data_IF_206331709879
#
_entry.id   IF_206331709879
#
_cell.length_a   1.000
_cell.length_b   1.000
_cell.length_c   1.000
_cell.angle_alpha   90.00
_cell.angle_beta   90.00
_cell.angle_gamma   90.00
#
_symmetry.space_group_name_H-M   'P 1'
#
loop_
_entity.id
_entity.type
_entity.pdbx_description
1 polymer ?
#
# COMPACT_ATOMS: atom_id res chain seq x y z
N UNK A 1 7.02 -8.80 -5.79
CA UNK A 1 7.32 -9.64 -4.71
C UNK A 1 7.87 -10.54 -4.77
N UNK A 2 7.03 -11.60 -4.88
CA UNK A 2 7.51 -13.25 -4.80
C UNK A 2 8.84 -13.39 -5.39
N UNK A 3 9.55 -13.16 -6.60
CA UNK A 3 10.52 -12.93 -7.27
C UNK A 3 12.08 -12.64 -6.39
N UNK A 4 11.64 -11.27 -5.76
CA UNK A 4 12.75 -10.53 -4.68
C UNK A 4 12.74 -11.76 -3.47
N UNK A 5 11.63 -12.04 -3.24
CA UNK A 5 11.21 -13.03 -1.73
C UNK A 5 12.11 -14.36 -1.93
N UNK A 6 12.00 -14.66 -3.15
CA UNK A 6 13.12 -16.40 -3.37
C UNK A 6 14.70 -15.67 -3.78
N UNK A 7 14.71 -15.08 -4.69
CA UNK A 7 15.67 -14.65 -4.84
C UNK A 7 17.04 -13.67 -3.80
N UNK A 8 16.40 -13.14 -2.50
CA UNK A 8 17.23 -12.49 -1.42
C UNK A 8 16.95 -13.38 -0.14
N UNK A 9 16.22 -14.68 -0.45
CA UNK A 9 16.08 -15.20 0.41
C UNK A 9 15.05 -14.96 1.88
N UNK A 10 14.26 -14.03 1.32
CA UNK A 10 14.13 -13.37 2.62
C UNK A 10 13.11 -14.09 3.63
N UNK A 11 13.55 -14.01 4.77
CA UNK A 11 13.03 -14.91 6.14
C UNK A 11 12.61 -13.90 7.20
N UNK A 12 11.94 -12.56 6.90
CA UNK A 12 11.65 -11.11 7.98
C UNK A 12 10.56 -10.99 7.27
N UNK A 13 9.85 -9.51 8.57
CA UNK A 13 9.34 -9.17 8.01
C UNK A 13 9.65 -7.82 6.96
N UNK A 14 8.30 -7.20 6.12
CA UNK A 14 8.71 -6.57 4.39
C UNK A 14 8.38 -5.14 4.69
N UNK A 15 9.27 -4.37 4.07
CA UNK A 15 8.38 -3.31 3.53
C UNK A 15 8.68 -2.63 1.88
N UNK A 16 7.67 -3.01 1.61
CA UNK A 16 7.01 -2.67 -0.16
C UNK A 16 7.53 -1.75 -0.30
N UNK A 17 7.66 -0.88 -1.02
CA UNK A 17 7.95 0.56 -1.46
C UNK A 17 7.55 0.73 -3.19
N UNK A 18 7.05 1.42 -3.70
CA UNK A 18 6.87 1.86 -4.96
C UNK A 18 7.86 3.09 -5.56
N UNK A 19 9.00 2.38 -6.19
CA UNK A 19 10.19 3.21 -6.61
C UNK A 19 9.82 5.04 -7.48
N UNK A 20 8.52 4.72 -7.67
CA UNK A 20 8.27 6.08 -8.59
C UNK A 20 7.65 7.14 -7.65
N UNK A 21 7.67 6.65 -6.21
CA UNK A 21 6.81 7.56 -5.47
C UNK A 21 7.97 8.90 -4.25
N UNK A 22 7.84 10.12 -4.13
CA UNK A 22 7.94 10.49 -3.55
C UNK A 22 7.60 10.96 -2.25
N UNK A 23 8.08 10.74 -0.88
CA UNK A 23 7.21 11.79 0.25
C UNK A 23 7.79 12.68 1.04
N UNK A 24 6.72 13.21 1.78
CA UNK A 24 7.38 14.65 2.41
C UNK A 24 7.17 14.07 3.97
N UNK A 25 7.08 12.92 3.96
CA UNK A 25 7.12 12.34 5.38
C UNK A 25 8.10 11.01 5.70
N UNK A 26 8.39 10.59 6.76
CA UNK A 26 9.08 9.87 7.48
C UNK A 26 7.79 8.21 7.27
N UNK A 27 8.49 7.19 6.75
CA UNK A 27 8.20 6.16 7.03
C UNK A 27 7.86 5.29 8.41
N UNK A 28 8.99 5.97 9.30
CA UNK A 28 9.21 5.68 10.82
C UNK A 28 8.30 5.55 11.45
N UNK A 29 7.08 6.35 11.64
CA UNK A 29 5.67 6.10 12.35
C UNK A 29 4.96 4.63 11.69
N UNK A 30 4.86 4.33 10.32
CA UNK A 30 4.45 3.84 9.86
C UNK A 30 4.24 1.88 9.96
N UNK A 31 5.95 1.74 9.83
CA UNK A 31 6.45 0.48 10.63
C UNK A 31 6.26 0.49 11.85
N UNK A 32 6.31 1.67 13.14
CA UNK A 32 5.76 1.44 14.32
C UNK A 32 4.43 0.82 14.51
N UNK A 33 3.70 1.58 13.87
CA UNK A 33 2.07 1.36 13.88
C UNK A 33 1.76 0.21 13.23
N UNK A 34 2.80 -0.66 12.19
CA UNK A 34 3.02 -2.21 11.67
C UNK A 34 3.15 -3.22 13.09
N UNK A 35 4.28 -3.08 13.52
CA UNK A 35 4.89 -3.22 14.67
C UNK A 35 4.35 -3.18 15.63
N UNK A 36 3.14 -2.56 16.49
CA UNK A 36 2.27 -1.97 17.20
C UNK A 36 1.09 -3.01 17.17
N UNK A 37 0.59 -2.77 15.73
CA UNK A 37 -0.72 -3.90 15.71
C UNK A 37 -0.46 -5.35 15.79
N UNK A 38 1.12 -5.68 15.04
CA UNK A 38 1.57 -7.20 15.27
C UNK A 38 0.99 -7.82 13.96
N UNK A 39 0.74 -6.74 12.96
CA UNK A 39 0.12 -7.80 11.71
C UNK A 39 0.81 -6.87 10.44
N UNK A 40 0.25 -7.59 9.09
CA UNK A 40 0.16 -6.66 7.85
C UNK A 40 -0.18 -5.50 8.20
N UNK A 41 0.68 -4.41 7.33
CA UNK A 41 -0.42 -2.98 7.39
C UNK A 41 -0.20 -2.37 5.77
N UNK A 42 -0.68 -1.26 5.54
CA UNK A 42 -1.20 -0.43 4.49
C UNK A 42 -1.29 0.94 4.80
N UNK A 43 -0.99 1.67 4.36
CA UNK A 43 -0.83 2.86 4.27
C UNK A 43 -2.31 3.37 3.44
N UNK A 44 -3.14 4.75 3.99
CA UNK A 44 -4.29 4.85 3.15
C UNK A 44 -4.06 6.90 3.10
N UNK A 45 -5.04 6.93 2.06
CA UNK A 45 -5.35 8.14 2.00
C UNK A 45 -6.68 8.81 1.34
N UNK A 46 -7.26 9.65 1.70
CA UNK A 46 -8.33 10.61 1.12
C UNK A 46 -8.19 10.96 -0.14
N UNK A 47 -9.04 10.39 -1.35
CA UNK A 47 -8.57 11.05 -2.77
C UNK A 47 -10.29 11.53 -2.69
N UNK A 48 -10.11 12.53 -3.69
CA UNK A 48 -11.61 13.73 -3.64
C UNK A 48 -11.45 13.41 -5.15
N UNK A 49 -10.69 13.09 -5.81
CA UNK A 49 -10.79 12.86 -7.90
C UNK A 49 -11.32 12.03 -8.09
N UNK A 50 -12.66 11.76 -8.55
CA UNK A 50 -13.78 10.65 -8.98
C UNK A 50 -12.88 9.76 -10.11
N UNK A 51 -12.15 10.46 -10.77
CA UNK A 51 -11.33 9.52 -11.68
C UNK A 51 -10.10 9.35 -11.84
N UNK A 52 -9.20 9.95 -10.56
CA UNK A 52 -8.02 9.00 -9.90
C UNK A 52 -8.59 7.62 -9.03
N UNK A 53 -9.89 8.53 -8.18
CA UNK A 53 -10.02 7.09 -7.70
C UNK A 53 -10.92 6.06 -8.22
N UNK A 54 -11.26 5.93 -9.46
CA UNK A 54 -11.55 4.74 -10.78
C UNK A 54 -10.04 4.07 -10.70
N UNK A 55 -9.25 4.48 -10.31
CA UNK A 55 -7.63 3.84 -10.80
C UNK A 55 -6.73 3.83 -9.56
N UNK A 56 -6.99 3.58 -8.22
CA UNK A 56 -6.76 3.40 -7.21
C UNK A 56 -7.42 1.97 -6.68
N UNK A 57 -6.45 1.05 -5.78
CA UNK A 57 -6.88 0.70 -4.56
C UNK A 57 -7.88 1.15 -3.52
N UNK A 58 -8.75 0.64 -3.36
CA UNK A 58 -9.44 1.46 -2.19
C UNK A 58 -10.07 0.27 -1.34
N UNK A 59 -9.73 0.65 -0.08
CA UNK A 59 -10.47 -0.16 0.82
C UNK A 59 -11.49 0.25 1.58
N UNK A 60 -12.14 -0.71 2.71
CA UNK A 60 -12.97 -0.05 3.32
C UNK A 60 -12.16 -0.84 5.09
N UNK A 61 -12.40 -0.38 5.99
CA UNK A 61 -11.93 -0.44 7.69
C UNK A 61 -12.76 -0.47 8.04
N UNK A 62 -12.71 -0.89 9.64
CA UNK A 62 -13.25 -0.72 10.89
C UNK A 62 -13.01 0.36 11.85
N UNK A 63 -13.78 0.34 12.93
CA UNK A 63 -13.43 1.65 14.16
C UNK A 63 -12.13 0.97 14.31
N UNK A 64 -11.25 0.07 14.26
CA UNK A 64 -9.95 -0.17 14.94
C UNK A 64 -8.67 -0.20 13.84
N UNK A 65 -8.99 0.17 12.67
CA UNK A 65 -8.48 0.41 11.26
C UNK A 65 -8.13 -0.93 10.50
N UNK A 66 -9.04 -1.77 11.10
CA UNK A 66 -8.84 -3.45 10.46
C UNK A 66 -9.03 -3.01 8.69
N UNK A 67 -8.98 -3.68 7.62
CA UNK A 67 -9.27 -3.78 6.64
C UNK A 67 -10.49 -4.87 6.18
N UNK A 68 -11.38 -4.41 6.05
CA UNK A 68 -13.09 -5.30 6.21
C UNK A 68 -12.61 -5.59 4.59
N UNK A 69 -12.22 -4.87 3.56
CA UNK A 69 -12.58 -5.46 2.37
C UNK A 69 -11.36 -4.23 1.55
N UNK A 70 -10.63 -4.78 0.30
CA UNK A 70 -9.89 -3.83 -0.51
C UNK A 70 -10.57 -4.31 -2.45
N UNK A 71 -10.85 -3.54 -3.05
CA UNK A 71 -10.77 -3.54 -4.32
C UNK A 71 -9.49 -2.67 -5.58
N UNK A 72 -9.16 -3.54 -6.43
CA UNK A 72 -8.01 -2.95 -6.97
C UNK A 72 -8.84 -2.33 -8.03
N UNK A 73 -8.62 -1.08 -8.77
CA UNK A 73 -9.25 -0.17 -10.17
C UNK A 73 -11.04 -0.43 -9.98
N UNK A 74 -12.00 -0.39 -9.43
CA UNK A 74 -13.25 -0.43 -8.94
C UNK A 74 -13.75 0.34 -9.95
N UNK A 75 -14.61 0.22 -10.61
CA UNK A 75 -15.64 0.73 -11.51
C UNK A 75 -16.59 1.80 -10.29
N UNK A 76 -17.14 0.58 -9.44
CA UNK A 76 -17.92 1.30 -8.16
C UNK A 76 -17.17 1.57 -7.08
N UNK A 77 -15.97 2.41 -7.13
CA UNK A 77 -15.51 2.43 -5.18
C UNK A 77 -16.39 2.65 -4.42
N UNK A 78 -16.79 2.06 -3.21
CA UNK A 78 -16.94 1.60 -2.22
C UNK A 78 -16.75 2.96 -1.31
N UNK A 79 -15.64 3.64 -1.15
CA UNK A 79 -15.27 4.56 -0.42
C UNK A 79 -14.18 5.33 -0.97
N UNK A 80 -13.91 6.60 -0.42
CA UNK A 80 -12.96 7.36 -1.00
C UNK A 80 -11.17 6.98 -0.63
N UNK A 81 -11.15 5.76 0.51
CA UNK A 81 -10.17 5.60 0.61
C UNK A 81 -9.30 4.63 0.12
N UNK A 82 -8.31 5.30 -0.30
CA UNK A 82 -7.44 4.48 -1.75
C UNK A 82 -6.01 4.22 -0.81
N UNK A 83 -5.32 3.48 -1.29
CA UNK A 83 -4.24 2.50 -0.59
C UNK A 83 -3.09 2.71 -1.62
N UNK A 84 -2.16 3.99 -0.92
CA UNK A 84 -1.29 4.16 -1.96
C UNK A 84 0.01 2.99 -2.07
N UNK A 85 1.18 2.76 -2.72
CA UNK A 85 1.72 1.01 -3.02
C UNK A 85 2.59 1.33 -1.81
N UNK A 86 2.29 1.33 -0.23
CA UNK A 86 3.38 1.40 0.94
C UNK A 86 3.16 0.12 1.63
N UNK A 87 3.17 -0.66 1.34
CA UNK A 87 2.99 -2.11 2.24
C UNK A 87 3.60 -2.39 3.12
N UNK A 88 3.50 -2.84 4.26
CA UNK A 88 4.28 -3.57 5.54
C UNK A 88 3.38 -5.10 5.49
N UNK A 89 4.26 -5.93 5.42
CA UNK A 89 4.44 -7.66 5.38
C UNK A 89 4.88 -7.73 6.51
N UNK A 90 4.28 -9.03 7.74
CA UNK A 90 4.80 -9.57 8.25
C UNK A 90 5.92 -10.86 7.78
N UNK A 91 6.68 -10.99 8.15
CA UNK A 91 7.01 -12.49 7.75
C UNK A 91 6.26 -13.84 7.50
N UNK A 92 5.28 -14.19 8.47
CA UNK A 92 4.08 -15.00 8.15
C UNK A 92 3.53 -14.57 7.08
N UNK A 93 2.81 -13.62 6.46
CA UNK A 93 2.37 -12.87 5.50
C UNK A 93 3.46 -12.58 4.05
N UNK A 94 4.48 -12.67 4.26
CA UNK A 94 5.07 -12.63 3.21
C UNK A 94 5.31 -13.96 2.90
N UNK A 95 5.61 -14.83 3.23
CA UNK A 95 5.65 -16.59 3.26
C UNK A 95 3.91 -16.52 2.21
N UNK A 96 2.82 -15.89 2.35
CA UNK A 96 2.00 -16.46 1.86
C UNK A 96 1.89 -16.17 0.16
N UNK A 97 2.36 -15.04 0.18
CA UNK A 97 2.81 -14.20 -1.47
C UNK A 97 2.30 -15.18 -2.54
N UNK A 98 3.18 -16.04 -2.80
CA UNK A 98 3.54 -17.34 -3.52
C UNK A 98 1.87 -18.23 -3.85
N UNK A 99 1.42 -18.42 -2.67
CA UNK A 99 -0.20 -19.06 -2.24
C UNK A 99 -0.95 -18.16 -3.33
N UNK A 100 -0.70 -16.59 -2.69
CA UNK A 100 -2.14 -15.75 -3.24
C UNK A 100 -2.15 -15.86 -4.61
N UNK A 101 -0.77 -16.24 -4.85
CA UNK A 101 -0.39 -15.71 -6.68
C UNK A 101 -1.14 -17.10 -7.47
N UNK A 102 -1.01 -18.26 -6.75
CA UNK A 102 -1.52 -19.90 -6.77
C UNK A 102 -3.24 -19.80 -6.60
N UNK A 103 -3.74 -18.88 -5.80
CA UNK A 103 -5.13 -18.34 -5.85
C UNK A 103 -5.52 -17.39 -6.75
N UNK A 104 -4.80 -16.70 -7.35
CA UNK A 104 -5.52 -16.31 -8.85
C UNK A 104 -5.51 -14.25 -7.95
N UNK A 105 -5.08 -14.19 -7.17
CA UNK A 105 -5.19 -12.80 -6.58
C UNK A 105 -4.96 -11.33 -8.00
N UNK A 106 -3.98 -11.83 -8.58
CA UNK A 106 -3.64 -11.22 -9.79
C UNK A 106 -2.03 -10.85 -9.48
N UNK A 107 -1.82 -10.09 -10.82
CA UNK A 107 -0.30 -9.64 -10.73
C UNK A 107 0.27 -8.26 -11.11
N UNK A 108 -0.93 -8.10 -11.66
CA UNK A 108 -0.90 -6.66 -12.46
C UNK A 108 -0.10 -5.30 -11.58
N UNK A 109 -0.88 -5.66 -10.53
CA UNK A 109 -1.13 -4.40 -9.31
C UNK A 109 -0.23 -5.13 -8.01
N UNK A 110 0.42 -4.65 -7.36
CA UNK A 110 1.06 -4.91 -5.92
C UNK A 110 0.11 -4.73 -4.66
N UNK A 111 -1.01 -4.14 -4.61
CA UNK A 111 -2.85 -3.85 -3.75
C UNK A 111 -3.31 -5.02 -4.46
N UNK A 112 -3.59 -6.17 -5.49
CA UNK A 112 -4.30 -7.13 -5.51
C UNK A 112 -3.92 -8.22 -4.36
N UNK A 113 -2.40 -8.33 -3.77
CA UNK A 113 -2.22 -9.40 -3.01
C UNK A 113 -2.50 -9.19 -1.72
N UNK A 114 -2.62 -7.60 -1.28
CA UNK A 114 -3.53 -7.04 -0.12
C UNK A 114 -5.50 -7.49 -0.39
N UNK A 115 -5.57 -7.60 -1.49
CA UNK A 115 -7.12 -7.55 -1.56
C UNK A 115 -7.02 -9.14 -1.39
N UNK A 116 -6.14 -10.17 -1.81
CA UNK A 116 -6.33 -11.70 -1.35
C UNK A 116 -6.28 -11.39 0.39
N UNK A 117 -5.13 -10.90 0.77
CA UNK A 117 -4.36 -11.50 2.01
C UNK A 117 -5.36 -10.62 3.29
N UNK A 118 -6.21 -9.88 3.06
CA UNK A 118 -7.15 -9.16 4.01
C UNK A 118 -8.27 -10.26 4.26
N UNK A 119 -8.29 -10.94 3.36
CA UNK A 119 -9.61 -12.31 3.28
C UNK A 119 -8.85 -13.20 3.83
N UNK A 120 -7.64 -13.77 4.59
CA UNK A 120 -7.19 -14.45 4.98
C UNK A 120 -6.23 -14.35 6.44
N UNK A 121 -5.55 -13.05 6.49
CA UNK A 121 -5.67 -13.01 7.58
C UNK A 121 -6.32 -11.31 8.25
N UNK A 122 -5.52 -10.95 9.46
CA UNK A 122 -5.93 -9.53 9.80
C UNK A 122 -4.76 -8.58 9.41
N UNK A 123 -5.68 -7.86 8.28
CA UNK A 123 -4.38 -6.16 7.45
C UNK A 123 -5.13 -4.96 7.97
N UNK A 124 -4.29 -3.93 8.58
CA UNK A 124 -4.85 -2.74 9.40
C UNK A 124 -4.32 -1.50 8.02
N UNK A 125 -5.30 -0.91 8.27
CA UNK A 125 -4.56 0.74 7.45
C UNK A 125 -4.22 1.98 8.20
N UNK A 126 -3.13 2.24 8.15
CA UNK A 126 -2.79 3.56 8.91
C UNK A 126 -3.51 5.22 7.63
N UNK A 127 -3.76 6.15 8.09
CA UNK A 127 -3.94 7.03 7.14
C UNK A 127 -2.71 7.68 7.30
N UNK A 128 -2.15 7.94 6.15
CA UNK A 128 -0.48 8.66 5.63
C UNK A 128 -0.27 10.04 5.92
N UNK A 129 0.77 10.39 6.57
CA UNK A 129 0.96 11.51 7.37
C UNK A 129 0.81 12.81 7.00
N UNK A 130 1.73 12.72 6.02
CA UNK A 130 1.64 13.31 5.05
C UNK A 130 1.27 13.51 3.40
N UNK A 131 2.37 14.36 2.33
CA UNK A 131 1.63 14.07 0.41
C UNK A 131 3.13 13.01 0.30
N UNK A 132 2.27 11.97 -1.25
CA UNK A 132 2.83 11.37 -1.77
C UNK A 132 2.85 12.02 -3.27
N UNK A 133 4.26 11.78 -3.79
CA UNK A 133 4.37 12.51 -5.45
C UNK A 133 4.30 11.19 -6.23
N UNK A 134 3.26 10.94 -7.05
CA UNK A 134 3.76 9.95 -7.69
C UNK A 134 4.18 10.65 -9.14
N UNK A 135 5.07 9.84 -9.66
CA UNK A 135 6.42 10.56 -10.49
C UNK A 135 5.89 9.20 -11.86
N UNK A 136 4.88 9.02 -12.38
CA UNK A 136 4.65 8.51 -13.66
C UNK A 136 5.16 9.14 -15.19
N UNK A 137 5.24 10.50 -15.30
CA UNK A 137 5.61 10.95 -16.56
C UNK A 137 6.38 12.42 -16.46
N UNK A 138 6.98 13.16 -17.49
CA UNK A 138 8.29 13.85 -17.77
C UNK A 138 7.25 15.75 -16.99
N UNK A 139 6.14 15.37 -16.98
CA UNK A 139 4.88 16.37 -16.19
C UNK A 139 4.86 16.44 -14.55
N UNK A 140 4.61 15.31 -14.14
CA UNK A 140 4.78 14.80 -12.54
C UNK A 140 6.25 15.13 -12.06
N UNK A 141 7.06 14.44 -12.89
CA UNK A 141 8.63 15.00 -12.18
C UNK A 141 8.93 16.52 -11.94
N UNK A 142 8.43 17.10 -13.26
CA UNK A 142 9.18 18.68 -12.85
C UNK A 142 7.96 19.36 -11.86
N UNK A 143 6.46 18.94 -11.90
CA UNK A 143 5.72 19.28 -10.95
C UNK A 143 6.76 18.63 -9.69
N UNK A 144 6.80 17.44 -8.93
CA UNK A 144 7.55 17.16 -7.92
C UNK A 144 8.50 18.37 -7.42
N UNK A 145 9.10 18.71 -8.60
CA UNK A 145 10.85 19.26 -8.66
C UNK A 145 10.83 20.86 -8.37
N UNK A 146 9.57 21.19 -8.58
CA UNK A 146 9.45 22.78 -8.07
C UNK A 146 8.60 22.74 -6.59
N UNK A 147 7.91 21.58 -6.54
CA UNK A 147 6.73 21.75 -5.04
C UNK A 147 7.26 21.00 -3.86
N UNK A 148 8.33 20.03 -4.48
CA UNK A 148 9.02 19.19 -2.88
C UNK A 148 10.14 19.97 -2.37
N UNK A 149 9.76 19.94 -0.43
CA UNK A 149 10.47 20.86 -0.27
C UNK A 149 11.16 20.20 0.81
N UNK A 150 11.11 18.45 0.92
CA UNK A 150 12.20 17.53 1.64
C UNK A 150 10.96 17.26 2.69
N UNK A 151 11.80 15.81 3.69
CA UNK A 151 11.01 15.57 4.77
C UNK A 151 10.74 16.40 5.77
N UNK A 152 9.43 17.10 6.00
CA UNK A 152 9.37 17.30 7.71
C UNK A 152 9.16 16.35 8.62
N UNK A 153 10.40 16.16 9.61
CA UNK A 153 10.22 15.31 10.94
C UNK A 153 9.06 15.68 11.80
#
# INVERSE_FOLDING_TARGET
>A
IQFAIDELKLDDDMLVIAGDNVLDFSLTKFIEYAKGKNTSCIMRYYESDEKKLLKCGVVTIDESDKILNMTEKSPNPATHWCCPPFYYYTKSDAKLVQKGIDSGCGTDAPGSYIAWLCKQTTVHAMEMAGKRYDIGNLESYEKVKSEYKGIEY
#
